data_IF_043542775993
#
_entry.id   IF_043542775993
#
_cell.length_a   1.000
_cell.length_b   1.000
_cell.length_c   1.000
_cell.angle_alpha   90.00
_cell.angle_beta   90.00
_cell.angle_gamma   90.00
#
_symmetry.space_group_name_H-M   'P 1'
#
loop_
_entity.id
_entity.type
_entity.pdbx_description
1 polymer ?
#
# COMPACT_ATOMS: atom_id res chain seq x y z
N UNK A 1 24.82 -39.37 9.95
CA UNK A 1 24.58 -38.42 9.27
C UNK A 1 23.47 -37.73 9.65
N UNK A 2 23.69 -36.59 10.22
CA UNK A 2 23.33 -35.71 10.94
C UNK A 2 21.70 -34.99 10.09
N UNK A 3 20.75 -35.10 9.99
CA UNK A 3 19.75 -34.48 9.16
C UNK A 3 19.28 -32.91 9.89
N UNK A 4 19.82 -31.78 9.05
CA UNK A 4 19.51 -30.31 9.72
C UNK A 4 17.58 -30.32 9.25
N UNK A 5 17.48 -30.51 10.43
CA UNK A 5 15.91 -29.58 10.62
C UNK A 5 15.84 -28.41 10.08
N UNK A 6 15.81 -28.21 8.68
CA UNK A 6 15.39 -26.27 7.93
C UNK A 6 13.95 -26.26 8.85
N UNK A 7 13.85 -25.16 9.86
CA UNK A 7 12.86 -24.77 9.93
C UNK A 7 12.26 -23.76 8.92
N UNK A 8 11.82 -24.07 7.90
CA UNK A 8 11.17 -23.47 6.92
C UNK A 8 10.71 -22.02 7.33
N UNK A 9 11.51 -20.76 7.59
CA UNK A 9 10.85 -19.27 7.94
C UNK A 9 9.37 -18.73 7.33
N UNK A 10 8.37 -19.36 8.01
CA UNK A 10 7.33 -18.46 7.10
C UNK A 10 7.18 -17.00 7.74
N UNK A 11 7.39 -16.54 6.32
CA UNK A 11 7.18 -15.11 6.96
C UNK A 11 5.39 -14.47 6.65
N UNK A 12 4.92 -14.36 7.28
CA UNK A 12 3.81 -13.59 7.81
C UNK A 12 3.35 -12.66 6.65
N UNK A 13 2.15 -13.06 6.08
CA UNK A 13 1.39 -11.80 5.22
C UNK A 13 2.50 -11.69 4.21
N UNK A 14 3.05 -12.60 3.41
CA UNK A 14 4.00 -12.33 2.20
C UNK A 14 2.92 -12.35 0.60
N UNK A 15 1.91 -12.95 0.73
CA UNK A 15 1.05 -12.64 0.08
C UNK A 15 -0.31 -11.61 0.59
N UNK A 16 0.37 -10.77 1.21
CA UNK A 16 -0.79 -9.76 1.45
C UNK A 16 -0.27 -8.37 0.14
N UNK A 17 -0.91 -7.74 -0.23
CA UNK A 17 -1.08 -6.54 -0.99
C UNK A 17 -0.42 -5.32 -0.49
N UNK A 18 0.69 -5.45 -1.14
CA UNK A 18 1.60 -3.69 -0.71
C UNK A 18 1.83 -2.42 -1.81
N UNK A 19 1.52 -0.91 -1.11
CA UNK A 19 1.57 0.02 -1.27
C UNK A 19 2.13 0.01 -2.58
N UNK A 20 3.23 -0.26 -2.40
CA UNK A 20 4.87 0.04 -3.42
C UNK A 20 4.10 -0.56 -4.79
N UNK A 21 3.95 -2.06 -5.13
CA UNK A 21 3.63 -2.70 -6.05
C UNK A 21 1.95 -2.08 -6.35
N UNK A 22 1.69 -1.39 -5.91
CA UNK A 22 0.01 -1.15 -6.15
C UNK A 22 0.15 0.74 -7.53
N UNK A 23 -0.89 0.05 -8.45
CA UNK A 23 -1.26 1.46 -9.44
C UNK A 23 -1.15 2.64 -9.38
N UNK A 24 -1.82 2.84 -8.14
CA UNK A 24 -2.13 4.22 -7.61
C UNK A 24 -1.53 4.14 -6.75
N UNK A 25 -0.49 3.91 -6.54
CA UNK A 25 0.66 4.57 -5.65
C UNK A 25 1.89 4.86 -6.30
N UNK A 26 2.21 6.39 -5.52
CA UNK A 26 2.87 7.12 -5.90
C UNK A 26 4.37 7.28 -5.34
N UNK A 27 5.66 6.81 -5.34
CA UNK A 27 6.29 6.48 -4.73
C UNK A 27 6.60 8.56 -3.81
N UNK A 28 6.57 8.07 -2.53
CA UNK A 28 7.02 9.67 -1.58
C UNK A 28 9.23 9.70 -1.94
N UNK A 29 9.16 10.79 -1.29
CA UNK A 29 10.91 10.88 -1.17
C UNK A 29 11.25 9.90 -0.12
N UNK A 30 10.42 9.11 0.38
CA UNK A 30 11.18 7.78 1.22
C UNK A 30 10.73 6.63 0.42
N UNK A 31 11.40 5.25 0.80
CA UNK A 31 11.08 3.98 0.31
C UNK A 31 10.35 3.30 1.56
N UNK A 32 9.73 3.68 2.24
CA UNK A 32 8.84 3.56 3.84
C UNK A 32 7.34 3.50 3.53
N UNK A 33 6.77 2.99 2.06
CA UNK A 33 5.09 3.25 2.06
C UNK A 33 4.69 4.41 2.26
N UNK A 34 5.73 5.76 2.40
CA UNK A 34 4.88 7.04 2.66
C UNK A 34 4.27 7.96 1.68
N UNK A 35 4.12 6.96 0.46
CA UNK A 35 3.86 7.64 -1.00
C UNK A 35 2.51 8.20 -0.61
N UNK A 36 1.97 8.66 -1.68
CA UNK A 36 0.80 9.20 -1.98
C UNK A 36 -0.28 8.14 -2.58
N UNK A 37 -1.71 8.03 -2.06
CA UNK A 37 -2.26 6.96 -3.55
C UNK A 37 -3.19 8.14 -3.99
N UNK A 38 -3.28 7.70 -5.29
CA UNK A 38 -4.44 8.22 -6.38
C UNK A 38 -5.69 7.98 -6.51
N UNK A 39 -5.42 6.94 -5.82
CA UNK A 39 -7.05 6.36 -6.06
C UNK A 39 -8.07 7.24 -5.00
N UNK A 40 -7.59 8.20 -4.33
CA UNK A 40 -8.40 8.68 -3.05
C UNK A 40 -7.88 9.93 -2.55
N UNK A 41 -8.71 10.91 -2.14
CA UNK A 41 -8.07 12.23 -1.97
C UNK A 41 -8.95 13.48 -2.21
N UNK A 42 -9.28 14.63 -3.13
CA UNK A 42 -9.57 15.43 -2.53
C UNK A 42 -9.64 16.01 -3.86
N UNK A 43 -10.57 16.61 -4.61
CA UNK A 43 -10.77 17.63 -5.92
C UNK A 43 -10.82 19.05 -5.74
N UNK A 44 -10.24 20.28 -5.52
CA UNK A 44 -10.99 20.94 -5.37
C UNK A 44 -11.17 21.49 -7.06
N UNK A 45 -12.78 21.87 -7.26
CA UNK A 45 -12.58 22.40 -8.67
C UNK A 45 -12.75 23.84 -9.19
N UNK A 46 -12.60 24.86 -8.05
CA UNK A 46 -12.57 25.98 -7.73
C UNK A 46 -11.18 26.42 -8.27
N UNK A 47 -10.36 25.66 -7.37
CA UNK A 47 -9.00 26.21 -7.64
C UNK A 47 -8.21 25.07 -8.33
N UNK A 48 -8.76 24.24 -9.17
CA UNK A 48 -8.38 23.41 -10.31
C UNK A 48 -6.92 22.42 -9.15
N UNK A 49 -7.19 22.39 -7.87
CA UNK A 49 -6.39 21.42 -6.69
C UNK A 49 -6.59 20.37 -6.85
N UNK A 50 -6.11 19.48 -7.30
CA UNK A 50 -5.84 17.67 -6.60
C UNK A 50 -4.75 17.69 -5.74
N UNK A 51 -5.71 17.22 -4.58
CA UNK A 51 -4.87 16.43 -3.45
C UNK A 51 -4.59 14.77 -3.00
N UNK A 52 -4.07 14.14 -2.95
CA UNK A 52 -4.00 12.55 -3.14
C UNK A 52 -3.80 12.24 -1.15
N UNK A 53 -4.26 11.70 -0.76
CA UNK A 53 -4.44 11.04 0.56
C UNK A 53 -3.12 10.05 0.57
N UNK A 54 -2.76 10.01 1.82
CA UNK A 54 -1.49 9.60 2.22
C UNK A 54 -2.00 7.98 1.55
N UNK A 55 -0.66 6.62 1.25
CA UNK A 55 -0.91 5.32 1.12
C UNK A 55 -1.36 4.73 2.40
N UNK A 56 -0.36 5.49 3.55
CA UNK A 56 -0.70 5.20 5.13
C UNK A 56 -1.95 4.84 5.45
N UNK A 57 -2.28 6.03 5.51
CA UNK A 57 -3.75 6.32 5.57
C UNK A 57 -4.62 5.68 5.18
N UNK A 58 -4.85 5.78 3.96
CA UNK A 58 -5.56 4.40 2.84
C UNK A 58 -5.46 3.43 3.47
N UNK A 59 -4.53 2.52 3.82
CA UNK A 59 -4.15 1.28 4.55
C UNK A 59 -4.65 0.87 5.77
N UNK A 60 -4.92 2.14 6.55
CA UNK A 60 -5.21 1.55 7.96
C UNK A 60 -7.28 2.34 8.08
N UNK A 61 -7.66 2.79 7.19
CA UNK A 61 -8.82 3.10 7.08
C UNK A 61 -9.63 2.03 6.37
N UNK A 62 -10.72 1.87 6.96
CA UNK A 62 -11.54 0.55 6.62
C UNK A 62 -12.89 1.02 5.61
N UNK A 63 -13.04 2.07 5.41
CA UNK A 63 -13.78 2.52 3.78
C UNK A 63 -12.46 2.68 3.27
N UNK A 64 -11.18 3.04 2.64
CA UNK A 64 -10.31 3.07 1.81
C UNK A 64 -9.95 1.51 1.66
N UNK A 65 -8.48 1.57 1.43
CA UNK A 65 -7.76 0.08 1.18
C UNK A 65 -8.23 -0.81 2.05
N UNK A 66 -7.70 -0.49 3.48
CA UNK A 66 -7.70 -1.24 4.81
C UNK A 66 -6.63 -2.26 4.45
N UNK A 67 -6.23 -2.82 5.12
CA UNK A 67 -5.44 -3.75 5.48
C UNK A 67 -5.68 -5.03 4.61
N UNK A 68 -6.75 -5.09 4.30
CA UNK A 68 -6.88 -5.71 2.96
C UNK A 68 -6.54 -5.89 1.50
N UNK A 69 -6.89 -4.52 1.67
CA UNK A 69 -6.08 -3.98 -0.28
C UNK A 69 -7.15 -3.93 -0.81
N UNK A 70 -8.39 -3.50 -0.54
CA UNK A 70 -10.13 -3.35 -1.27
C UNK A 70 -9.82 -3.48 -2.39
N UNK A 71 -8.71 -2.06 -2.26
CA UNK A 71 -8.82 -1.45 -4.36
C UNK A 71 -7.64 -1.40 -4.80
N UNK A 72 -6.46 -2.47 -4.08
CA UNK A 72 -5.13 -2.78 -4.68
C UNK A 72 -5.47 -3.22 -5.93
N UNK A 73 -4.56 -2.96 -7.01
CA UNK A 73 -4.19 -3.16 -8.30
C UNK A 73 -2.83 -3.34 -8.70
N UNK A 74 -1.86 -4.61 -9.32
CA UNK A 74 -0.73 -4.31 -9.43
C UNK A 74 -0.27 -3.73 -10.67
N UNK A 75 0.90 -3.10 -10.64
CA UNK A 75 1.51 -2.53 -11.52
C UNK A 75 2.10 -3.54 -12.89
#
# INVERSE_FOLDING_TARGET
MLLKKITAQIIKNKDLPVCVDCFYYIQGQFRNGTGKCTKFGEKDIILGKVSYTSALVCRNEDDLCSTRGYYWQPK
#
